data_IF_839437667509
#
_entry.id   IF_839437667509
#
_cell.length_a   1.000
_cell.length_b   1.000
_cell.length_c   1.000
_cell.angle_alpha   90.00
_cell.angle_beta   90.00
_cell.angle_gamma   90.00
#
_symmetry.space_group_name_H-M   'P 1'
#
loop_
_entity.id
_entity.type
_entity.pdbx_description
1 polymer ?
#
# COMPACT_ATOMS: atom_id res chain seq x y z
N UNK A 1 9.37 -7.08 20.97
CA UNK A 1 9.06 -6.48 22.11
C UNK A 1 9.18 -5.22 22.77
N UNK A 2 10.41 -4.24 22.38
CA UNK A 2 10.80 -3.19 22.59
C UNK A 2 10.37 -2.02 21.75
N UNK A 3 10.15 -2.42 19.91
CA UNK A 3 9.06 -1.72 19.10
C UNK A 3 7.78 -1.15 19.92
N UNK A 4 7.49 -1.75 20.46
CA UNK A 4 5.74 -1.91 20.94
C UNK A 4 6.35 -0.77 22.24
N UNK A 5 7.04 -0.85 23.23
CA UNK A 5 7.13 -0.16 24.32
C UNK A 5 7.47 1.13 23.92
N UNK A 6 8.71 1.26 22.74
CA UNK A 6 8.70 3.00 22.65
C UNK A 6 7.73 3.50 21.64
N UNK A 7 6.75 2.61 20.49
CA UNK A 7 5.40 3.26 20.21
C UNK A 7 4.33 4.15 21.16
N UNK A 8 5.01 3.06 22.24
CA UNK A 8 3.56 2.96 23.15
C UNK A 8 3.64 4.39 24.18
N UNK A 9 5.27 4.56 24.39
CA UNK A 9 5.36 6.05 24.93
C UNK A 9 5.17 6.93 24.39
N UNK A 10 5.51 6.96 22.90
CA UNK A 10 5.14 8.30 22.11
C UNK A 10 3.86 8.20 22.05
N UNK A 11 2.89 7.23 21.54
CA UNK A 11 1.83 7.49 21.76
C UNK A 11 1.12 8.44 22.40
N UNK A 12 1.70 7.96 23.93
CA UNK A 12 0.97 8.62 25.79
C UNK A 12 1.73 10.13 25.52
N UNK A 13 2.79 10.48 24.66
CA UNK A 13 3.61 11.65 24.92
C UNK A 13 2.90 12.56 23.89
N UNK A 14 2.34 12.12 22.94
CA UNK A 14 1.22 13.01 21.85
C UNK A 14 -0.17 13.23 22.27
N UNK A 15 -0.77 12.49 22.70
CA UNK A 15 -2.21 12.39 23.12
C UNK A 15 -1.88 13.27 24.57
N UNK A 16 -1.03 13.24 25.35
CA UNK A 16 -1.10 14.25 26.69
C UNK A 16 -0.38 15.45 26.11
N UNK A 17 -0.43 15.56 25.35
CA UNK A 17 0.01 17.35 24.09
C UNK A 17 -1.10 17.47 23.58
N UNK A 18 -1.87 16.63 22.73
CA UNK A 18 -3.44 17.04 22.28
C UNK A 18 -4.11 17.52 23.64
N UNK A 19 -4.41 16.61 24.40
CA UNK A 19 -5.38 16.79 25.51
C UNK A 19 -4.51 18.70 26.68
N UNK A 20 -3.77 18.93 26.28
CA UNK A 20 -3.25 20.13 26.58
C UNK A 20 -3.90 21.19 26.11
N UNK A 21 -3.68 20.81 24.90
CA UNK A 21 -4.20 21.74 23.54
C UNK A 21 -5.84 22.38 23.67
N UNK A 22 -6.60 21.10 23.61
CA UNK A 22 -8.17 21.30 23.64
C UNK A 22 -8.63 22.25 24.87
N UNK A 23 -7.66 22.11 26.28
CA UNK A 23 -8.16 22.74 26.95
C UNK A 23 -7.88 24.40 27.20
N UNK A 24 -7.69 24.92 26.24
CA UNK A 24 -7.51 26.09 26.52
C UNK A 24 -7.80 27.31 24.67
N UNK A 25 -8.89 26.79 24.07
CA UNK A 25 -10.06 27.38 23.52
C UNK A 25 -10.95 26.79 23.71
N UNK A 26 -12.10 28.39 24.45
CA UNK A 26 -13.03 28.28 25.02
C UNK A 26 -13.58 29.10 24.10
N UNK A 27 -14.81 28.54 23.31
CA UNK A 27 -15.45 29.16 22.19
C UNK A 27 -16.24 30.22 22.45
N UNK A 28 -15.93 31.29 21.01
CA UNK A 28 -16.97 32.81 21.07
C UNK A 28 -17.81 32.26 20.29
N UNK A 29 -18.88 32.32 21.52
CA UNK A 29 -20.40 32.63 20.90
C UNK A 29 -21.51 33.40 21.50
N UNK A 30 -21.70 34.19 20.41
CA UNK A 30 -22.51 35.63 20.58
C UNK A 30 -24.24 34.76 20.62
N UNK A 31 -24.93 35.47 22.07
CA UNK A 31 -25.98 36.58 21.19
C UNK A 31 -26.95 36.67 22.68
N UNK A 32 -28.14 37.44 22.84
CA UNK A 32 -28.51 38.79 22.95
C UNK A 32 -29.19 39.33 24.45
N UNK A 33 -29.24 40.56 24.29
CA UNK A 33 -29.46 42.05 25.10
C UNK A 33 -30.43 41.45 26.33
N UNK A 34 -30.70 42.02 27.75
CA UNK A 34 -31.51 42.37 28.30
C UNK A 34 -31.81 42.40 30.18
N UNK A 35 -31.89 43.58 30.89
CA UNK A 35 -32.70 43.31 32.05
C UNK A 35 -32.06 43.65 33.34
N UNK A 36 -31.55 44.63 33.80
CA UNK A 36 -31.78 45.43 35.03
C UNK A 36 -31.45 44.26 36.56
N UNK A 37 -30.54 45.06 37.29
CA UNK A 37 -30.56 44.72 38.79
C UNK A 37 -29.35 44.18 39.21
N UNK A 38 -28.47 44.93 39.60
CA UNK A 38 -28.00 44.67 41.15
C UNK A 38 -27.69 43.07 41.60
N UNK A 39 -26.41 42.75 42.72
CA UNK A 39 -26.02 43.41 44.07
C UNK A 39 -24.30 42.92 44.69
N UNK A 40 -23.33 43.53 45.42
CA UNK A 40 -22.05 43.60 45.70
C UNK A 40 -20.96 42.45 45.54
N UNK A 41 -19.98 42.74 45.99
CA UNK A 41 -18.70 41.52 46.36
C UNK A 41 -18.81 40.93 47.69
N UNK A 42 -18.97 39.97 47.35
CA UNK A 42 -18.89 38.93 48.91
C UNK A 42 -17.30 38.86 48.37
N UNK A 43 -16.79 39.38 50.02
CA UNK A 43 -15.04 38.87 49.63
C UNK A 43 -15.18 37.68 50.43
N UNK A 44 -14.44 36.39 49.47
CA UNK A 44 -14.12 35.17 50.65
C UNK A 44 -12.61 35.02 50.16
N UNK A 45 -11.50 34.92 51.05
CA UNK A 45 -10.70 34.22 51.11
C UNK A 45 -9.42 34.08 49.91
N UNK A 46 -7.92 34.61 50.92
CA UNK A 46 -7.14 34.19 50.59
C UNK A 46 -7.03 32.54 50.12
N UNK A 47 -6.84 32.70 48.51
CA UNK A 47 -6.48 31.37 48.30
C UNK A 47 -4.97 31.42 47.69
N UNK A 48 -4.43 30.33 48.45
CA UNK A 48 -2.57 30.13 47.75
C UNK A 48 -2.33 29.31 47.00
N UNK A 49 -3.62 28.92 46.44
CA UNK A 49 -3.63 27.64 45.21
C UNK A 49 -3.24 28.41 44.00
N UNK A 50 -2.53 29.66 43.98
CA UNK A 50 -2.29 30.20 42.29
C UNK A 50 -0.94 29.69 42.07
N UNK A 51 0.31 29.20 43.06
CA UNK A 51 1.27 29.26 43.52
C UNK A 51 1.67 27.73 43.15
N UNK A 52 0.86 26.75 43.65
CA UNK A 52 1.22 25.67 43.73
C UNK A 52 0.44 24.86 42.00
N UNK A 53 -0.22 25.36 41.55
CA UNK A 53 -0.31 25.24 39.64
C UNK A 53 0.21 25.39 38.77
N UNK A 54 1.31 26.55 39.23
CA UNK A 54 2.44 27.13 38.66
C UNK A 54 3.54 26.64 38.79
N UNK A 55 4.14 26.26 40.24
CA UNK A 55 4.75 25.12 40.36
C UNK A 55 5.18 24.05 40.26
N UNK A 56 3.87 22.99 40.39
CA UNK A 56 3.84 22.12 39.71
C UNK A 56 3.78 22.19 38.08
N UNK A 57 3.30 22.93 37.20
CA UNK A 57 3.47 23.38 35.76
C UNK A 57 4.85 23.15 35.41
N UNK A 58 5.69 24.16 36.13
CA UNK A 58 6.78 24.51 36.22
C UNK A 58 7.86 22.89 36.24
N UNK A 59 7.77 22.46 37.11
CA UNK A 59 8.30 21.22 37.88
C UNK A 59 8.15 20.07 37.02
N UNK A 60 7.00 19.86 36.09
CA UNK A 60 6.44 18.93 35.27
C UNK A 60 7.07 18.88 33.98
N UNK A 61 7.39 21.12 33.55
CA UNK A 61 8.33 20.98 32.28
C UNK A 61 9.63 20.95 32.36
N UNK A 62 9.79 20.85 33.86
CA UNK A 62 11.53 21.04 33.86
C UNK A 62 11.66 19.30 34.11
N UNK A 63 11.06 18.36 34.16
CA UNK A 63 11.09 17.08 34.47
C UNK A 63 10.88 16.16 32.35
N UNK A 64 9.82 17.14 31.98
CA UNK A 64 9.82 16.95 30.36
C UNK A 64 10.94 16.92 29.54
N UNK A 65 11.93 18.66 29.95
CA UNK A 65 12.63 18.96 29.10
C UNK A 65 14.10 18.44 29.85
N UNK A 66 14.27 17.99 31.04
CA UNK A 66 15.16 16.93 31.09
C UNK A 66 15.17 15.44 30.38
N UNK A 67 14.04 14.96 30.72
CA UNK A 67 13.70 13.54 29.92
C UNK A 67 13.77 13.89 28.23
N UNK A 68 13.53 14.89 27.66
CA UNK A 68 14.16 15.69 26.43
C UNK A 68 15.62 15.40 26.26
N UNK A 69 16.14 16.24 26.70
CA UNK A 69 17.59 15.91 27.07
C UNK A 69 18.37 14.69 27.03
N UNK A 70 18.32 13.62 27.70
CA UNK A 70 18.88 12.41 28.02
C UNK A 70 18.10 11.99 26.66
N UNK A 71 17.17 11.88 25.67
CA UNK A 71 16.95 11.11 24.73
C UNK A 71 17.47 11.93 23.44
N UNK A 72 17.68 12.65 23.73
CA UNK A 72 18.38 13.45 22.25
C UNK A 72 20.02 13.49 22.47
N UNK A 73 20.67 12.94 24.14
CA UNK A 73 21.87 12.71 24.10
C UNK A 73 22.01 11.35 23.47
N UNK A 74 21.14 10.68 24.17
CA UNK A 74 21.19 9.13 23.83
C UNK A 74 20.86 8.75 22.27
N UNK A 75 20.28 9.57 21.13
CA UNK A 75 20.06 9.73 20.01
C UNK A 75 21.42 10.01 19.13
N UNK A 76 21.90 11.24 19.89
CA UNK A 76 23.38 11.79 19.23
C UNK A 76 24.53 10.87 19.54
N UNK A 77 24.64 9.95 20.56
CA UNK A 77 25.31 8.83 20.58
C UNK A 77 25.24 7.46 19.54
N UNK A 78 23.93 7.16 19.63
CA UNK A 78 23.86 5.86 18.76
C UNK A 78 23.88 6.04 17.57
N UNK A 79 23.78 7.58 17.05
CA UNK A 79 24.07 7.94 15.56
C UNK A 79 25.72 7.80 15.47
N UNK A 80 26.78 8.93 16.53
CA UNK A 80 27.68 8.25 16.52
C UNK A 80 28.10 7.33 16.07
N UNK A 81 27.32 6.02 16.87
CA UNK A 81 27.84 4.49 17.24
C UNK A 81 27.76 3.99 15.33
N UNK A 82 26.53 4.68 14.63
CA UNK A 82 25.91 3.79 13.73
C UNK A 82 26.90 4.79 12.17
N UNK A 83 27.67 5.99 12.24
CA UNK A 83 28.29 6.62 11.74
C UNK A 83 29.94 5.43 11.85
N UNK A 84 30.44 5.42 12.69
CA UNK A 84 31.59 4.64 13.05
C UNK A 84 31.65 2.96 12.81
N UNK A 85 30.55 2.68 12.43
CA UNK A 85 29.94 1.13 12.36
C UNK A 85 30.04 1.21 10.53
N UNK A 86 29.43 2.18 10.47
CA UNK A 86 29.77 2.48 8.54
C UNK A 86 30.82 2.65 7.92
N UNK A 87 31.47 3.56 8.93
CA UNK A 87 32.98 3.80 8.28
C UNK A 87 33.79 2.47 8.54
N UNK A 88 33.62 1.46 9.34
CA UNK A 88 34.04 0.15 9.50
C UNK A 88 33.72 -0.47 8.79
N UNK A 89 32.76 -0.63 7.81
CA UNK A 89 31.60 -1.70 7.19
C UNK A 89 31.31 -2.48 7.58
N UNK A 90 30.74 -2.50 9.29
CA UNK A 90 30.22 -3.46 10.15
C UNK A 90 28.61 -3.28 10.03
N UNK A 91 28.00 -2.78 9.41
CA UNK A 91 26.22 -2.50 9.65
C UNK A 91 25.55 -3.46 8.60
N UNK A 92 24.68 -3.81 9.10
CA UNK A 92 23.91 -4.72 8.23
C UNK A 92 22.41 -3.85 7.73
N UNK A 93 22.13 -4.60 6.55
CA UNK A 93 20.98 -3.54 5.85
C UNK A 93 20.12 -3.40 7.07
N UNK A 94 19.69 -4.05 7.74
CA UNK A 94 18.45 -3.74 8.78
C UNK A 94 19.14 -2.83 9.68
N UNK A 95 20.71 -2.41 10.10
CA UNK A 95 20.81 -1.38 10.77
C UNK A 95 20.91 0.03 10.24
N UNK A 96 21.23 -0.25 8.97
CA UNK A 96 20.81 1.25 8.07
C UNK A 96 19.62 1.66 7.88
N UNK A 97 18.78 0.67 7.94
CA UNK A 97 17.00 0.97 7.83
C UNK A 97 16.85 1.70 9.38
N UNK A 98 17.54 1.37 10.58
CA UNK A 98 17.26 1.45 12.06
C UNK A 98 18.19 2.85 11.91
N UNK A 99 19.30 3.72 11.36
CA UNK A 99 20.12 4.69 11.41
C UNK A 99 19.00 5.76 10.64
N UNK A 100 18.42 5.21 9.50
CA UNK A 100 17.83 6.13 9.16
C UNK A 100 16.44 6.59 9.75
N UNK A 101 16.16 5.80 10.14
CA UNK A 101 14.52 5.96 11.25
C UNK A 101 14.83 6.74 12.35
N UNK A 102 16.18 6.70 13.03
CA UNK A 102 16.46 7.63 13.93
C UNK A 102 17.18 8.85 13.90
N UNK A 103 17.76 9.22 12.38
CA UNK A 103 17.93 10.36 11.77
C UNK A 103 16.45 11.17 11.62
N UNK A 104 15.67 10.15 11.26
CA UNK A 104 14.29 11.54 10.52
C UNK A 104 14.19 11.98 11.97
N UNK A 105 13.91 10.91 13.13
CA UNK A 105 13.19 11.51 14.25
C UNK A 105 13.82 12.22 14.87
N UNK A 106 15.14 12.39 15.00
CA UNK A 106 15.83 13.41 15.43
C UNK A 106 16.10 15.15 14.74
N UNK A 107 15.18 14.82 13.49
CA UNK A 107 15.09 15.52 12.54
C UNK A 107 16.41 16.39 12.03
N UNK A 108 17.51 15.13 11.83
CA UNK A 108 18.56 15.79 11.04
C UNK A 108 18.50 14.89 9.46
N UNK A 109 17.77 15.36 8.73
CA UNK A 109 17.03 14.87 7.97
C UNK A 109 17.87 14.94 6.78
N UNK A 110 18.91 16.14 6.37
CA UNK A 110 20.00 16.23 5.69
C UNK A 110 20.81 15.50 5.60
N UNK A 111 21.06 14.44 7.26
CA UNK A 111 22.39 13.23 6.77
C UNK A 111 21.79 12.19 6.47
N UNK A 112 20.57 11.87 6.46
CA UNK A 112 19.63 10.79 5.12
C UNK A 112 20.47 10.34 4.23
N UNK A 113 20.52 11.30 3.47
CA UNK A 113 21.20 11.19 1.98
C UNK A 113 22.33 10.03 2.29
N UNK A 114 23.51 10.90 3.04
CA UNK A 114 24.76 10.08 3.78
C UNK A 114 24.31 9.00 3.72
N UNK A 115 23.68 8.25 5.04
CA UNK A 115 23.26 7.05 5.58
C UNK A 115 22.93 6.45 4.56
N UNK A 116 22.19 6.50 3.29
CA UNK A 116 21.75 5.64 1.66
C UNK A 116 22.89 5.83 1.64
N UNK A 117 24.19 6.42 1.02
CA UNK A 117 24.99 6.38 0.44
C UNK A 117 26.09 4.79 0.88
N UNK A 118 25.98 5.47 2.18
CA UNK A 118 27.15 3.95 2.54
C UNK A 118 26.24 2.71 2.82
N UNK A 119 24.86 2.57 3.21
CA UNK A 119 24.11 1.54 3.16
C UNK A 119 24.13 0.92 1.85
N UNK A 120 23.72 1.64 0.73
CA UNK A 120 23.79 1.44 -0.33
C UNK A 120 25.19 0.69 -1.22
N UNK A 121 26.23 1.43 -0.93
CA UNK A 121 27.54 1.00 -0.82
C UNK A 121 27.85 0.08 -0.67
N UNK A 122 27.76 -0.50 0.41
CA UNK A 122 28.06 -1.90 1.07
C UNK A 122 27.08 -2.95 0.40
N UNK A 123 25.55 -2.53 0.53
CA UNK A 123 24.36 -3.48 -0.03
C UNK A 123 23.80 -3.14 -1.37
N UNK A 124 24.71 -2.72 -2.20
CA UNK A 124 23.85 -2.36 -3.29
C UNK A 124 22.90 -2.95 -4.21
N UNK A 125 22.75 -4.26 -3.54
CA UNK A 125 21.14 -5.27 -4.02
C UNK A 125 20.34 -5.18 -3.44
N UNK A 126 20.27 -4.77 -1.81
CA UNK A 126 19.56 -4.88 -1.07
C UNK A 126 18.43 -4.21 -1.35
N UNK A 127 17.03 -5.37 -1.90
CA UNK A 127 16.01 -5.08 -1.98
C UNK A 127 15.12 -3.60 -0.85
N UNK A 128 15.21 -4.02 0.50
CA UNK A 128 15.09 -3.78 1.83
C UNK A 128 15.44 -2.38 1.76
N UNK A 129 17.13 -1.99 1.41
CA UNK A 129 17.77 -0.51 1.53
C UNK A 129 16.72 0.17 0.54
N UNK A 130 16.92 -0.45 -0.83
CA UNK A 130 15.83 0.56 -1.69
C UNK A 130 14.82 0.69 -1.54
N UNK A 131 13.55 -0.19 -1.24
CA UNK A 131 12.43 0.47 -0.59
C UNK A 131 12.74 1.60 0.64
N UNK A 132 12.97 1.11 1.55
CA UNK A 132 13.36 2.17 2.54
C UNK A 132 13.85 3.84 1.84
N UNK A 133 14.96 3.49 0.62
CA UNK A 133 15.16 5.15 0.43
C UNK A 133 13.91 5.13 -0.56
N UNK A 134 13.57 4.49 -1.62
CA UNK A 134 12.49 4.91 -2.76
C UNK A 134 11.15 5.45 -1.55
N UNK A 135 10.81 5.15 -0.24
CA UNK A 135 10.07 5.25 0.68
C UNK A 135 9.80 6.78 1.68
N UNK A 136 11.54 7.09 1.73
CA UNK A 136 11.96 8.36 2.00
C UNK A 136 11.98 9.58 0.89
N UNK A 137 12.02 9.24 -0.66
CA UNK A 137 12.29 10.29 -1.38
C UNK A 137 11.31 10.51 -1.86
N UNK A 138 10.35 9.25 -1.88
CA UNK A 138 8.72 10.19 -2.64
C UNK A 138 8.09 10.66 -1.28
N UNK A 139 8.33 10.56 0.13
CA UNK A 139 7.91 11.30 1.00
C UNK A 139 8.52 12.74 1.06
N UNK A 140 9.86 12.81 0.81
CA UNK A 140 10.26 14.68 0.99
C UNK A 140 10.75 14.90 -0.05
N UNK A 141 10.79 14.01 -1.13
CA UNK A 141 10.89 14.79 -2.88
C UNK A 141 9.87 15.34 -3.52
N UNK A 142 9.91 16.39 -4.03
CA UNK A 142 8.56 17.16 -5.08
C UNK A 142 9.19 16.84 -6.26
N UNK A 143 9.98 16.78 -6.67
CA UNK A 143 11.10 16.44 -8.04
C UNK A 143 10.44 14.86 -8.69
N UNK A 144 9.94 15.29 -9.83
CA UNK A 144 9.14 13.99 -10.15
C UNK A 144 10.71 13.44 -10.64
N UNK A 145 11.26 14.21 -11.42
CA UNK A 145 12.18 13.71 -12.34
C UNK A 145 13.60 13.11 -10.97
N UNK A 146 13.58 13.91 -10.12
CA UNK A 146 14.47 12.87 -9.43
C UNK A 146 14.34 11.70 -8.81
N UNK A 147 13.14 11.74 -8.19
CA UNK A 147 12.48 10.12 -7.90
C UNK A 147 12.72 9.44 -9.06
N UNK A 148 11.78 9.63 -10.21
CA UNK A 148 11.99 8.91 -11.43
C UNK A 148 13.02 8.03 -11.95
N UNK A 149 14.06 9.01 -11.33
CA UNK A 149 16.14 8.76 -11.09
C UNK A 149 16.03 8.12 -10.24
N UNK A 150 16.07 8.01 -9.41
CA UNK A 150 16.20 6.82 -7.83
C UNK A 150 15.19 5.91 -8.45
N UNK A 151 14.16 5.67 -8.57
CA UNK A 151 13.34 4.38 -9.32
C UNK A 151 14.13 3.68 -10.45
N UNK A 152 14.26 4.07 -10.99
CA UNK A 152 15.36 3.12 -12.24
C UNK A 152 16.72 2.87 -11.72
N UNK A 153 17.43 4.04 -10.85
CA UNK A 153 18.43 3.34 -10.54
C UNK A 153 18.23 1.82 -9.22
N UNK A 154 17.14 2.07 -8.35
CA UNK A 154 16.62 0.59 -7.48
C UNK A 154 16.13 -0.28 -8.44
N UNK A 155 15.54 -0.25 -9.87
CA UNK A 155 15.38 -1.26 -10.55
C UNK A 155 16.21 -2.00 -11.26
N UNK A 156 17.26 -1.10 -11.42
CA UNK A 156 18.56 -1.90 -12.09
C UNK A 156 19.77 -2.03 -11.05
N UNK A 157 19.63 -2.02 -9.79
CA UNK A 157 20.48 -2.82 -8.81
C UNK A 157 20.41 -3.80 -8.16
N UNK A 158 19.12 -4.65 -8.31
CA UNK A 158 18.51 -5.29 -7.74
C UNK A 158 18.13 -6.41 -8.76
N UNK A 159 18.51 -7.70 -7.40
CA UNK A 159 17.90 -8.93 -9.05
C UNK A 159 16.40 -8.75 -9.05
N UNK A 160 16.52 -9.11 -10.34
CA UNK A 160 15.46 -9.04 -11.17
C UNK A 160 13.60 -9.83 -10.57
N UNK A 161 14.28 -11.07 -10.02
CA UNK A 161 13.09 -11.77 -9.39
C UNK A 161 12.59 -11.56 -7.80
N UNK A 162 13.92 -10.27 -7.14
CA UNK A 162 13.25 -9.64 -5.93
C UNK A 162 12.67 -8.42 -5.87
N UNK A 163 12.81 -7.67 -7.26
CA UNK A 163 12.38 -6.59 -7.64
C UNK A 163 11.23 -6.10 -7.16
N UNK A 164 9.98 -6.76 -7.94
CA UNK A 164 8.83 -6.69 -7.67
C UNK A 164 8.20 -6.15 -6.23
N UNK A 165 8.80 -6.16 -5.19
CA UNK A 165 8.24 -4.63 -4.31
C UNK A 165 8.25 -3.06 -4.70
N UNK A 166 9.89 -3.18 -5.41
CA UNK A 166 9.94 -1.73 -5.49
C UNK A 166 9.10 -1.43 -6.99
N UNK A 167 8.95 -2.53 -8.04
CA UNK A 167 7.87 -1.86 -8.81
C UNK A 167 6.32 -1.46 -8.63
N UNK A 168 5.94 -2.21 -7.53
CA UNK A 168 4.45 -1.94 -6.98
C UNK A 168 4.65 -0.62 -6.06
N UNK A 169 5.78 -0.47 -5.57
CA UNK A 169 6.21 0.94 -5.09
C UNK A 169 6.11 1.98 -5.99
N UNK A 170 6.70 1.88 -7.00
CA UNK A 170 6.97 2.51 -8.10
C UNK A 170 6.03 3.10 -8.55
N UNK A 171 4.71 2.30 -8.81
CA UNK A 171 3.49 2.36 -9.58
C UNK A 171 2.55 2.98 -8.68
N UNK A 172 2.65 2.71 -7.44
CA UNK A 172 1.65 3.13 -6.51
C UNK A 172 2.04 4.61 -6.07
N UNK A 173 3.32 5.12 -6.40
CA UNK A 173 4.00 6.92 -6.86
C UNK A 173 3.41 7.20 -7.83
N UNK A 174 3.86 6.60 -8.86
CA UNK A 174 3.61 7.05 -10.48
C UNK A 174 2.43 7.13 -10.77
N UNK A 175 1.31 6.82 -10.05
CA UNK A 175 -0.30 7.03 -10.30
C UNK A 175 -0.78 8.05 -9.87
N UNK A 176 -0.19 8.40 -8.89
CA UNK A 176 -0.62 9.98 -7.82
C UNK A 176 0.27 10.82 -8.36
N UNK A 177 2.03 11.18 -8.59
CA UNK A 177 2.27 11.93 -9.45
C UNK A 177 3.00 12.03 -10.94
N UNK A 178 3.06 10.72 -11.45
CA UNK A 178 3.15 11.04 -12.93
C UNK A 178 2.48 9.99 -13.75
N UNK A 179 0.89 10.21 -13.97
CA UNK A 179 0.06 9.71 -14.60
C UNK A 179 1.18 9.00 -16.47
N UNK A 180 2.15 9.97 -16.70
CA UNK A 180 2.62 9.25 -17.83
C UNK A 180 3.34 8.48 -17.92
N UNK A 181 4.39 8.21 -16.64
CA UNK A 181 5.44 7.53 -16.86
C UNK A 181 4.85 6.03 -16.16
N UNK A 182 3.79 6.07 -15.47
CA UNK A 182 3.11 4.59 -15.38
C UNK A 182 2.71 4.02 -16.53
N UNK A 183 2.53 3.82 -17.54
CA UNK A 183 2.44 4.00 -19.07
C UNK A 183 3.93 3.19 -19.47
N UNK A 184 5.33 3.82 -18.72
CA UNK A 184 6.28 3.14 -19.27
C UNK A 184 7.00 2.18 -18.06
N UNK A 185 6.74 2.21 -16.95
CA UNK A 185 7.03 1.02 -15.88
C UNK A 185 5.81 0.21 -16.32
N UNK A 186 5.07 0.18 -16.78
CA UNK A 186 4.22 -1.31 -17.28
C UNK A 186 4.62 -2.12 -18.07
N UNK A 187 4.95 -1.34 -19.68
CA UNK A 187 5.94 -1.40 -21.08
C UNK A 187 7.04 -2.25 -20.19
N UNK A 188 7.86 -1.68 -19.49
CA UNK A 188 8.96 -2.48 -18.79
C UNK A 188 9.25 -3.15 -18.10
N UNK A 189 7.66 -3.32 -17.52
CA UNK A 189 7.64 -4.77 -16.15
C UNK A 189 6.79 -5.61 -16.94
N UNK A 190 6.20 -5.65 -17.73
CA UNK A 190 5.38 -6.79 -18.72
C UNK A 190 6.47 -7.68 -19.00
N UNK A 191 7.65 -7.18 -19.67
CA UNK A 191 8.86 -7.78 -20.06
C UNK A 191 9.77 -8.55 -19.47
N UNK A 192 9.70 -8.06 -17.78
CA UNK A 192 10.08 -8.54 -16.79
C UNK A 192 10.03 -10.44 -16.10
N UNK A 193 10.74 -10.94 -15.96
CA UNK A 193 10.71 -12.07 -15.63
C UNK A 193 9.32 -12.44 -14.70
N UNK A 194 8.68 -13.71 -14.43
CA UNK A 194 7.48 -13.98 -14.45
C UNK A 194 6.77 -13.16 -13.11
N UNK A 195 7.97 -13.37 -11.77
CA UNK A 195 7.47 -12.86 -10.23
C UNK A 195 7.21 -11.80 -10.34
N UNK A 196 7.28 -10.53 -11.52
CA UNK A 196 7.02 -9.13 -11.77
C UNK A 196 6.34 -8.77 -13.46
N UNK A 197 6.71 -9.61 -14.26
CA UNK A 197 5.16 -9.23 -15.33
C UNK A 197 3.81 -9.98 -14.99
N UNK A 198 4.12 -10.88 -14.57
CA UNK A 198 2.35 -11.52 -13.86
C UNK A 198 1.70 -10.58 -13.28
N UNK A 199 1.73 -10.34 -11.98
CA UNK A 199 1.05 -9.55 -11.21
C UNK A 199 1.02 -7.93 -12.05
N UNK A 200 1.82 -7.91 -13.07
CA UNK A 200 1.97 -6.40 -14.00
C UNK A 200 1.28 -6.37 -14.64
N UNK A 201 0.55 -7.58 -15.60
CA UNK A 201 -0.22 -7.65 -16.57
C UNK A 201 -1.74 -7.48 -16.11
N UNK A 202 -2.14 -7.52 -14.87
CA UNK A 202 -3.47 -7.57 -14.38
C UNK A 202 -3.49 -5.80 -14.01
N UNK A 203 -2.61 -5.26 -13.72
CA UNK A 203 -1.95 -3.71 -13.48
C UNK A 203 -1.81 -3.04 -14.44
N UNK A 204 -1.64 -3.39 -15.72
CA UNK A 204 -1.85 -2.86 -16.95
C UNK A 204 -3.24 -2.31 -17.35
N UNK A 205 -4.29 -3.80 -17.48
CA UNK A 205 -5.34 -3.65 -17.62
C UNK A 205 -6.50 -2.73 -16.93
N UNK A 206 -6.06 -2.50 -15.86
CA UNK A 206 -6.81 -1.80 -15.06
C UNK A 206 -6.27 -0.35 -15.32
N UNK A 207 -5.19 0.08 -15.22
CA UNK A 207 -4.65 0.85 -15.70
C UNK A 207 -4.96 1.59 -16.98
N UNK A 208 -4.54 1.37 -18.17
CA UNK A 208 -4.92 1.33 -19.30
C UNK A 208 -6.51 1.96 -19.54
N UNK A 209 -7.59 0.91 -18.91
CA UNK A 209 -8.88 1.47 -18.89
C UNK A 209 -8.86 2.68 -18.42
N UNK A 210 -8.60 3.23 -17.22
CA UNK A 210 -8.53 4.15 -16.07
C UNK A 210 -7.80 5.72 -17.18
N UNK A 211 -6.84 5.16 -17.70
CA UNK A 211 -6.23 6.41 -18.16
C UNK A 211 -6.82 6.87 -19.93
N UNK A 212 -7.15 5.83 -20.32
CA UNK A 212 -7.69 5.85 -21.91
C UNK A 212 -8.72 5.46 -21.78
N UNK A 213 -9.48 4.07 -22.38
CA UNK A 213 -10.22 3.13 -22.79
C UNK A 213 -10.17 2.01 -23.27
N UNK A 214 -11.61 1.38 -22.97
CA UNK A 214 -12.08 0.16 -23.18
C UNK A 214 -11.46 0.02 -24.70
N UNK A 215 -11.47 0.20 -25.93
CA UNK A 215 -10.27 -0.44 -26.73
C UNK A 215 -9.05 -0.39 -26.92
N UNK A 216 -8.46 0.41 -26.03
CA UNK A 216 -7.43 0.51 -25.56
C UNK A 216 -6.96 -1.03 -24.81
N UNK A 217 -7.68 -0.69 -23.67
CA UNK A 217 -7.60 -2.38 -22.83
C UNK A 217 -8.26 -4.09 -23.68
N UNK A 218 -8.44 -3.62 -24.40
CA UNK A 218 -8.80 -4.62 -25.75
C UNK A 218 -8.03 -5.10 -26.21
N UNK A 219 -6.83 -4.13 -26.80
CA UNK A 219 -5.69 -4.55 -27.39
C UNK A 219 -4.67 -4.74 -26.30
N UNK A 220 -4.83 -4.04 -25.87
CA UNK A 220 -3.46 -4.88 -24.43
C UNK A 220 -3.91 -6.20 -24.24
N UNK A 221 -4.74 -5.96 -23.44
CA UNK A 221 -5.50 -7.64 -23.69
C UNK A 221 -4.80 -8.49 -24.69
N UNK A 222 -5.21 -8.68 -25.58
CA UNK A 222 -5.16 -9.41 -26.61
C UNK A 222 -3.86 -9.41 -27.18
N UNK A 223 -2.98 -8.52 -26.91
CA UNK A 223 -1.05 -8.39 -26.96
C UNK A 223 -0.47 -9.28 -25.53
N UNK A 224 -1.31 -9.24 -24.73
CA UNK A 224 -0.49 -9.36 -23.34
C UNK A 224 -1.02 -11.24 -23.46
N UNK A 225 -2.02 -11.39 -23.81
CA UNK A 225 -2.54 -13.11 -23.90
C UNK A 225 -1.73 -13.78 -24.55
N UNK A 226 -0.89 -13.43 -25.65
CA UNK A 226 0.17 -13.87 -26.44
C UNK A 226 1.68 -14.28 -25.62
N UNK A 227 2.02 -13.52 -24.46
CA UNK A 227 2.77 -13.41 -23.79
C UNK A 227 2.73 -14.28 -22.50
N UNK A 228 2.77 -15.68 -22.51
CA UNK A 228 3.00 -16.62 -20.89
C UNK A 228 4.80 -15.87 -20.42
N UNK A 229 4.34 -16.13 -18.68
CA UNK A 229 2.86 -16.61 -18.32
C UNK A 229 2.06 -15.89 -18.11
N UNK A 230 0.74 -15.91 -17.62
CA UNK A 230 -0.44 -15.68 -17.16
C UNK A 230 -0.64 -15.84 -16.07
N UNK A 231 -1.97 -15.33 -15.55
CA UNK A 231 -2.16 -15.77 -14.58
C UNK A 231 -3.88 -15.79 -14.31
N UNK A 232 -4.55 -16.79 -13.44
CA UNK A 232 -6.07 -16.80 -13.37
C UNK A 232 -6.66 -15.19 -13.43
N UNK A 233 -5.87 -14.57 -12.67
CA UNK A 233 -6.32 -13.21 -11.84
C UNK A 233 -6.59 -12.33 -12.78
N UNK A 234 -5.55 -12.39 -14.34
CA UNK A 234 -5.55 -11.42 -15.23
C UNK A 234 -6.48 -11.82 -16.06
N UNK A 235 -7.13 -13.37 -16.34
CA UNK A 235 -7.96 -13.20 -17.10
C UNK A 235 -9.43 -12.92 -16.35
N UNK A 236 -9.75 -13.04 -14.73
CA UNK A 236 -10.49 -12.90 -14.12
C UNK A 236 -11.08 -11.10 -13.93
N UNK A 237 -9.41 -10.34 -14.12
CA UNK A 237 -9.56 -8.80 -14.36
C UNK A 237 -9.90 -8.35 -15.57
N UNK A 238 -9.73 -9.08 -16.62
CA UNK A 238 -10.36 -8.65 -17.99
C UNK A 238 -12.00 -9.47 -17.99
N UNK A 239 -12.66 -10.13 -17.38
CA UNK A 239 -13.19 -10.36 -17.50
C UNK A 239 -14.82 -9.68 -16.61
N UNK A 240 -14.10 -8.81 -15.50
CA UNK A 240 -14.70 -7.94 -14.87
C UNK A 240 -14.68 -7.06 -15.40
N UNK A 241 -13.73 -5.96 -15.94
CA UNK A 241 -13.59 -5.36 -16.68
C UNK A 241 -14.37 -5.20 -17.61
N UNK A 242 -14.12 -6.01 -18.60
CA UNK A 242 -15.27 -5.95 -19.89
C UNK A 242 -17.00 -6.18 -19.18
N UNK A 243 -17.26 -7.11 -18.32
CA UNK A 243 -18.49 -7.12 -17.94
C UNK A 243 -19.63 -5.39 -17.18
N UNK A 244 -18.35 -4.61 -16.43
CA UNK A 244 -18.40 -3.26 -16.08
C UNK A 244 -19.02 -2.32 -17.15
N UNK A 245 -18.66 -2.60 -18.41
CA UNK A 245 -18.39 -1.61 -19.40
C UNK A 245 -19.98 -1.16 -20.10
N UNK A 246 -20.39 -0.25 -20.33
CA UNK A 246 -21.97 0.42 -20.52
C UNK A 246 -22.23 -0.75 -21.99
N UNK A 247 -21.39 -1.31 -22.89
CA UNK A 247 -21.66 -2.36 -23.53
C UNK A 247 -21.02 -3.47 -23.33
N UNK A 248 -21.01 -4.64 -22.77
CA UNK A 248 -20.15 -5.75 -22.48
C UNK A 248 -19.95 -6.63 -23.56
N UNK A 249 -18.88 -6.77 -24.25
CA UNK A 249 -19.50 -8.10 -25.35
C UNK A 249 -19.39 -9.48 -24.25
N UNK A 250 -20.41 -10.04 -24.58
CA UNK A 250 -20.37 -11.74 -24.31
C UNK A 250 -19.47 -12.36 -24.72
N UNK A 251 -19.34 -12.11 -26.47
CA UNK A 251 -18.57 -13.33 -27.22
C UNK A 251 -17.04 -13.02 -26.55
N UNK A 252 -16.59 -11.52 -25.80
CA UNK A 252 -15.18 -11.42 -25.68
C UNK A 252 -15.23 -11.86 -24.12
N UNK A 253 -16.27 -11.97 -23.42
CA UNK A 253 -16.30 -12.49 -22.22
C UNK A 253 -16.10 -14.41 -22.62
N UNK A 254 -16.84 -14.89 -23.30
CA UNK A 254 -16.37 -16.27 -23.58
C UNK A 254 -15.43 -16.40 -23.75
N UNK A 255 -15.12 -15.68 -24.75
CA UNK A 255 -13.28 -16.16 -25.33
C UNK A 255 -12.15 -16.26 -24.69
N UNK A 256 -12.70 -15.46 -23.29
CA UNK A 256 -11.40 -15.39 -22.18
C UNK A 256 -11.81 -16.44 -21.16
N UNK A 257 -12.82 -17.13 -20.89
CA UNK A 257 -13.41 -17.92 -20.28
C UNK A 257 -12.79 -18.99 -20.93
N UNK A 258 -12.99 -19.49 -22.39
CA UNK A 258 -12.83 -20.57 -22.66
C UNK A 258 -10.71 -20.22 -22.56
N UNK A 259 -9.97 -19.03 -22.86
CA UNK A 259 -8.92 -18.94 -22.50
C UNK A 259 -8.33 -19.34 -21.50
N UNK A 260 -8.97 -18.82 -20.33
CA UNK A 260 -8.80 -19.36 -19.03
C UNK A 260 -8.98 -20.48 -18.29
N UNK A 261 -9.72 -21.32 -18.90
CA UNK A 261 -10.16 -22.71 -18.53
C UNK A 261 -9.01 -23.47 -19.40
N UNK A 262 -8.85 -22.95 -20.32
CA UNK A 262 -7.60 -24.19 -21.42
C UNK A 262 -6.06 -24.22 -20.27
N UNK A 263 -5.68 -22.64 -19.95
CA UNK A 263 -4.94 -22.41 -19.10
C UNK A 263 -4.91 -23.47 -18.14
N UNK A 264 -6.35 -22.74 -16.55
CA UNK A 264 -6.46 -23.31 -15.82
C UNK A 264 -6.99 -24.10 -15.41
N UNK A 265 -8.05 -24.58 -16.12
CA UNK A 265 -9.59 -25.18 -15.55
C UNK A 265 -9.26 -26.86 -15.26
N UNK A 266 -7.64 -27.74 -15.20
CA UNK A 266 -7.63 -28.46 -14.46
C UNK A 266 -7.63 -28.44 -13.02
N UNK A 267 -7.60 -27.11 -12.40
CA UNK A 267 -6.69 -27.28 -11.11
C UNK A 267 -8.21 -25.94 -10.51
N UNK A 268 -9.18 -25.28 -11.20
CA UNK A 268 -9.71 -24.71 -10.91
C UNK A 268 -11.64 -25.01 -10.70
N UNK A 269 -12.12 -25.15 -10.11
CA UNK A 269 -13.18 -25.50 -9.89
C UNK A 269 -14.23 -24.29 -10.02
N UNK A 270 -13.65 -23.16 -9.30
CA UNK A 270 -14.56 -21.81 -8.88
C UNK A 270 -14.55 -21.20 -10.98
N UNK A 271 -13.64 -21.51 -11.28
CA UNK A 271 -13.50 -21.26 -12.73
C UNK A 271 -14.95 -21.57 -13.84
N UNK A 272 -14.78 -23.09 -13.78
CA UNK A 272 -16.41 -23.80 -14.35
C UNK A 272 -17.16 -22.94 -14.10
N UNK A 273 -17.31 -23.15 -12.44
CA UNK A 273 -18.80 -22.80 -12.19
C UNK A 273 -19.01 -21.33 -12.44
N UNK A 274 -18.04 -19.91 -12.64
CA UNK A 274 -18.71 -19.01 -12.91
C UNK A 274 -18.30 -18.84 -14.26
N UNK A 275 -17.95 -19.65 -15.05
CA UNK A 275 -17.98 -19.37 -16.74
C UNK A 275 -19.88 -20.26 -16.54
N UNK A 276 -20.35 -21.34 -16.12
CA UNK A 276 -21.68 -21.72 -16.06
C UNK A 276 -22.18 -20.95 -15.63
N UNK A 277 -22.18 -20.30 -15.05
CA UNK A 277 -23.12 -19.30 -14.00
C UNK A 277 -23.29 -18.24 -14.89
N UNK A 278 -22.15 -17.57 -15.57
CA UNK A 278 -22.15 -16.50 -16.33
C UNK A 278 -22.81 -16.71 -17.77
N UNK A 279 -23.01 -18.18 -18.33
CA UNK A 279 -23.94 -18.48 -19.39
C UNK A 279 -25.44 -18.69 -19.05
N UNK A 280 -25.56 -18.86 -17.59
CA UNK A 280 -27.29 -18.79 -17.26
C UNK A 280 -27.38 -17.68 -16.87
N UNK A 281 -26.70 -16.40 -16.38
CA UNK A 281 -27.37 -15.01 -15.68
C UNK A 281 -27.07 -14.21 -16.82
N UNK A 282 -26.37 -14.31 -17.79
CA UNK A 282 -26.26 -13.04 -18.47
C UNK A 282 -27.43 -12.88 -19.81
N UNK A 283 -27.78 -12.05 -19.75
CA UNK A 283 -29.21 -11.18 -20.74
C UNK A 283 -29.03 -12.24 -22.22
N UNK A 284 -27.67 -12.08 -22.66
CA UNK A 284 -27.13 -12.77 -23.96
C UNK A 284 -26.23 -13.82 -23.58
N UNK A 285 -26.58 -14.39 -22.63
CA UNK A 285 -25.90 -15.60 -22.51
C UNK A 285 -26.73 -16.92 -23.22
N UNK A 286 -26.13 -18.07 -23.25
CA UNK A 286 -26.78 -19.43 -23.93
C UNK A 286 -26.91 -20.70 -22.95
N UNK A 287 -28.37 -20.55 -22.15
CA UNK A 287 -28.19 -21.61 -20.64
C UNK A 287 -28.13 -23.12 -21.56
N UNK A 288 -28.30 -23.21 -22.84
CA UNK A 288 -28.06 -24.41 -23.45
C UNK A 288 -26.60 -25.38 -23.38
N UNK A 289 -25.71 -23.86 -23.36
CA UNK A 289 -24.36 -24.35 -23.31
C UNK A 289 -24.12 -24.97 -21.87
N UNK A 290 -24.49 -24.49 -21.06
CA UNK A 290 -24.10 -24.83 -19.19
C UNK A 290 -23.90 -26.43 -19.28
N UNK A 291 -24.64 -27.19 -20.04
CA UNK A 291 -24.55 -28.88 -19.67
C UNK A 291 -23.25 -29.05 -20.66
N UNK A 292 -23.00 -28.63 -21.88
CA UNK A 292 -21.88 -29.04 -22.44
C UNK A 292 -20.07 -28.43 -21.75
N UNK A 293 -20.79 -27.50 -21.24
CA UNK A 293 -19.36 -26.53 -20.17
C UNK A 293 -19.27 -27.32 -18.77
N UNK A 294 -20.49 -27.94 -18.15
CA UNK A 294 -20.23 -29.17 -16.73
C UNK A 294 -19.39 -30.10 -17.35
N UNK A 295 -19.76 -30.81 -18.70
CA UNK A 295 -19.56 -32.01 -19.69
C UNK A 295 -17.59 -31.89 -19.51
N UNK A 296 -17.54 -30.32 -19.80
CA UNK A 296 -15.72 -30.32 -20.06
C UNK A 296 -15.27 -30.08 -18.63
N UNK A 297 -15.67 -29.58 -17.89
CA UNK A 297 -15.29 -29.49 -16.21
C UNK A 297 -14.91 -31.04 -15.86
N UNK A 298 -16.18 -32.12 -15.84
CA UNK A 298 -15.90 -33.30 -15.29
C UNK A 298 -14.74 -33.88 -15.69
N UNK A 299 -14.42 -33.66 -17.28
CA UNK A 299 -13.48 -34.69 -18.08
C UNK A 299 -11.65 -33.73 -17.54
N UNK A 300 -12.17 -32.46 -17.24
CA UNK A 300 -10.43 -31.44 -17.05
C UNK A 300 -10.29 -31.76 -15.87
N UNK A 301 -11.00 -31.11 -14.55
CA UNK A 301 -10.49 -31.54 -13.92
C UNK A 301 -10.32 -32.65 -12.97
N UNK A 302 -9.12 -32.56 -11.92
CA UNK A 302 -8.39 -33.73 -11.46
C UNK A 302 -9.22 -34.21 -10.18
N UNK A 303 -8.88 -35.52 -9.61
CA UNK A 303 -9.13 -36.08 -8.42
C UNK A 303 -10.38 -35.65 -7.60
N UNK A 304 -9.98 -34.98 -6.73
CA UNK A 304 -11.26 -34.46 -5.74
C UNK A 304 -11.83 -33.55 -6.15
N UNK A 305 -10.81 -32.56 -7.25
CA UNK A 305 -11.92 -31.53 -7.41
C UNK A 305 -12.79 -31.31 -8.50
N UNK A 306 -13.49 -32.99 -8.65
CA UNK A 306 -14.99 -33.46 -9.34
C UNK A 306 -15.86 -33.31 -8.59
N UNK A 307 -15.42 -34.18 -7.29
CA UNK A 307 -16.33 -34.14 -6.28
C UNK A 307 -16.82 -32.96 -6.01
N UNK A 308 -15.97 -31.90 -5.33
CA UNK A 308 -15.97 -30.53 -5.78
C UNK A 308 -16.99 -29.87 -6.57
N UNK A 309 -16.78 -29.77 -7.58
CA UNK A 309 -17.45 -29.05 -8.83
C UNK A 309 -18.75 -29.92 -8.42
N UNK A 310 -18.80 -31.44 -8.63
CA UNK A 310 -20.59 -31.76 -8.78
C UNK A 310 -21.73 -31.21 -7.38
N UNK A 311 -20.98 -31.18 -6.65
CA UNK A 311 -21.04 -30.75 -5.03
C UNK A 311 -21.91 -28.98 -5.58
N UNK A 312 -21.22 -28.06 -5.88
CA UNK A 312 -20.89 -27.12 -6.14
C UNK A 312 -22.08 -26.62 -6.99
N UNK A 313 -21.98 -27.02 -8.43
CA UNK A 313 -22.75 -27.01 -9.38
C UNK A 313 -24.30 -27.66 -9.21
N UNK A 314 -24.95 -28.84 -8.32
CA UNK A 314 -25.92 -29.04 -7.59
C UNK A 314 -26.29 -27.84 -6.63
N UNK A 315 -25.64 -27.13 -6.12
CA UNK A 315 -25.55 -25.90 -5.09
C UNK A 315 -26.61 -24.91 -6.33
N UNK A 316 -25.57 -24.56 -7.30
CA UNK A 316 -25.66 -23.83 -8.11
C UNK A 316 -26.92 -23.90 -8.97
N UNK A 317 -27.65 -24.92 -8.95
CA UNK A 317 -28.79 -25.80 -9.60
C UNK A 317 -30.11 -24.98 -9.00
N UNK A 318 -29.66 -25.47 -7.30
CA UNK A 318 -31.00 -24.87 -6.60
C UNK A 318 -30.73 -23.86 -6.08
N UNK A 319 -30.17 -23.08 -6.64
CA UNK A 319 -30.14 -21.50 -6.44
C UNK A 319 -29.69 -20.52 -5.23
N UNK A 320 -29.08 -21.91 -4.51
CA UNK A 320 -27.89 -21.73 -3.27
C UNK A 320 -26.51 -21.30 -3.09
N UNK A 321 -26.06 -20.08 -4.51
CA UNK A 321 -25.17 -19.99 -4.71
C UNK A 321 -25.03 -18.34 -5.70
#
# INVERSE_FOLDING_TARGET
MWSLYIRFLLTELTKKSSRKLCDKSQAVNWVPLGGLLSFRPKAQSTDEDGAFTCATRTRHTVEIVALTRIALCRAALLLMTFQHAADEVKLSAELYSTWVDVLCHVGQVDAVPTAFCHGLGQHPSSVMLWLVRLRFITTTNRVVDEVTAVIEQALNSVEEKESYPLWELALCWAKLHSPDYVDVLLKKGVLKCPEVSVPLKKDYLDWVLFSKDVHSMREIYKSLSGSEPLSIEFFQTYISLEKSQAKPSIKRIKQTYEDAVQHYGSNSVELWLDYIKMEMTHPKGKPQEAGQIHWRAMKTLNGELIEKFVTLYTLLQTGHL
#
